data_IF_214333894268
#
_entry.id   IF_214333894268
#
_cell.length_a   1.000
_cell.length_b   1.000
_cell.length_c   1.000
_cell.angle_alpha   90.00
_cell.angle_beta   90.00
_cell.angle_gamma   90.00
#
_symmetry.space_group_name_H-M   'P 1'
#
loop_
_entity.id
_entity.type
_entity.pdbx_description
1 polymer ?
#
# COMPACT_ATOMS: atom_id res chain seq x y z
N UNK A 1 45.37 9.83 -20.33
CA UNK A 1 44.61 8.86 -19.29
C UNK A 1 43.13 9.28 -20.19
N UNK A 2 43.22 7.45 -19.55
CA UNK A 2 41.75 6.38 -20.33
C UNK A 2 40.58 6.64 -19.16
N UNK A 3 39.56 6.04 -19.80
CA UNK A 3 38.37 5.79 -19.37
C UNK A 3 37.25 6.86 -19.03
N UNK A 4 36.22 6.50 -19.44
CA UNK A 4 35.00 5.19 -19.30
C UNK A 4 34.00 5.65 -20.08
N UNK A 5 33.88 4.71 -20.92
CA UNK A 5 32.39 4.59 -22.33
C UNK A 5 31.14 4.42 -20.75
N UNK A 6 30.36 5.12 -20.78
CA UNK A 6 28.79 4.92 -19.78
C UNK A 6 28.05 4.16 -21.00
N UNK A 7 27.91 2.90 -20.51
CA UNK A 7 26.99 1.68 -21.43
C UNK A 7 25.81 2.41 -21.18
N UNK A 8 24.79 2.61 -21.97
CA UNK A 8 23.30 2.76 -21.19
C UNK A 8 22.76 1.32 -21.41
N UNK A 9 22.52 0.76 -20.31
CA UNK A 9 21.90 -0.78 -20.14
C UNK A 9 20.53 0.01 -20.59
N UNK A 10 19.89 -0.23 -21.46
CA UNK A 10 18.39 -0.73 -21.93
C UNK A 10 17.57 -1.90 -21.25
N UNK A 11 16.89 -1.20 -20.35
CA UNK A 11 16.34 -2.40 -19.17
C UNK A 11 15.00 -1.80 -19.87
N UNK A 12 14.59 -3.07 -20.97
CA UNK A 12 13.61 -2.84 -21.87
C UNK A 12 12.58 -3.00 -20.58
N UNK A 13 11.81 -1.73 -20.36
CA UNK A 13 10.38 -1.62 -19.78
C UNK A 13 9.33 -2.01 -20.89
N UNK A 14 9.02 -3.39 -20.29
CA UNK A 14 7.39 -4.33 -21.09
C UNK A 14 6.62 -3.12 -20.56
N UNK A 15 6.07 -1.46 -21.63
CA UNK A 15 4.81 -0.96 -21.37
C UNK A 15 3.65 -1.62 -21.87
N UNK A 16 3.67 -2.58 -20.46
CA UNK A 16 2.05 -2.86 -21.13
C UNK A 16 0.84 -1.80 -20.50
N UNK A 17 0.42 -0.78 -21.67
CA UNK A 17 -0.78 -0.07 -21.46
C UNK A 17 -2.18 -0.62 -21.32
N UNK A 18 -2.06 -1.05 -20.15
CA UNK A 18 -3.30 -1.66 -19.82
C UNK A 18 -4.67 -1.14 -19.48
N UNK A 19 -5.35 -0.57 -20.86
CA UNK A 19 -6.53 0.57 -20.78
C UNK A 19 -7.96 -0.35 -19.81
N UNK A 20 -7.47 -0.22 -18.48
CA UNK A 20 -8.54 -0.58 -17.80
C UNK A 20 -10.18 0.07 -17.93
N UNK A 21 -10.86 -0.25 -18.50
CA UNK A 21 -12.05 0.32 -18.07
C UNK A 21 -12.63 -0.22 -17.12
N UNK A 22 -11.90 1.18 -16.25
CA UNK A 22 -12.35 1.14 -14.33
C UNK A 22 -13.56 1.11 -14.19
N UNK A 23 -14.98 0.29 -14.69
CA UNK A 23 -16.29 0.45 -14.28
C UNK A 23 -16.02 0.42 -12.50
N UNK A 24 -16.71 1.41 -11.91
CA UNK A 24 -16.64 1.33 -10.28
C UNK A 24 -17.55 0.27 -10.04
N UNK A 25 -16.32 -1.02 -9.44
CA UNK A 25 -17.27 -1.55 -8.83
C UNK A 25 -17.00 -1.56 -7.30
N UNK A 26 -17.93 -1.75 -6.83
CA UNK A 26 -17.89 -1.66 -5.00
C UNK A 26 -18.08 -2.94 -4.65
N UNK A 27 -17.01 -3.31 -3.75
CA UNK A 27 -16.87 -4.93 -3.80
C UNK A 27 -16.89 -4.47 -1.79
N UNK A 28 -17.60 -4.60 -0.97
CA UNK A 28 -17.46 -4.74 0.61
C UNK A 28 -16.56 -6.19 0.54
N UNK A 29 -15.68 -6.17 1.14
CA UNK A 29 -14.95 -7.19 2.12
C UNK A 29 -14.94 -7.39 3.48
N UNK A 30 -15.53 -8.52 3.75
CA UNK A 30 -15.50 -9.06 4.88
C UNK A 30 -15.24 -10.24 5.38
N UNK A 31 -14.32 -10.15 6.92
CA UNK A 31 -13.79 -11.12 7.14
C UNK A 31 -13.80 -11.53 8.83
N UNK A 32 -13.41 -12.96 9.40
CA UNK A 32 -13.73 -13.04 10.78
C UNK A 32 -11.99 -13.42 11.23
N UNK A 33 -11.93 -12.33 12.67
CA UNK A 33 -10.76 -12.03 13.11
C UNK A 33 -10.37 -12.98 14.25
N UNK A 34 -10.00 -13.94 14.16
CA UNK A 34 -9.72 -14.66 15.78
C UNK A 34 -8.86 -13.74 16.56
N UNK A 35 -9.31 -13.11 17.86
CA UNK A 35 -8.52 -12.42 18.43
C UNK A 35 -7.06 -12.74 19.40
N UNK A 36 -6.14 -12.45 18.96
CA UNK A 36 -4.93 -13.18 19.11
C UNK A 36 -4.40 -12.41 20.43
N UNK A 37 -3.21 -12.35 21.47
CA UNK A 37 -2.56 -12.14 22.76
C UNK A 37 -2.87 -10.65 22.43
N UNK A 38 -2.06 -10.25 20.90
CA UNK A 38 -2.21 -9.07 20.54
C UNK A 38 -3.22 -8.20 20.30
N UNK A 39 -4.64 -8.65 20.80
CA UNK A 39 -5.92 -8.52 19.79
C UNK A 39 -6.59 -8.62 18.49
N UNK A 40 -6.57 -7.30 17.79
CA UNK A 40 -7.34 -7.70 16.73
C UNK A 40 -5.83 -7.66 15.61
N UNK A 41 -5.16 -6.31 16.57
CA UNK A 41 -3.84 -5.88 15.71
C UNK A 41 -4.33 -4.53 15.02
N UNK A 42 -4.82 -3.65 15.04
CA UNK A 42 -5.58 -2.82 14.38
C UNK A 42 -4.77 -0.80 14.80
N UNK A 43 -4.54 -0.47 13.86
CA UNK A 43 -4.60 0.94 14.18
C UNK A 43 -5.55 1.32 13.61
N UNK A 44 -6.22 1.84 13.88
CA UNK A 44 -7.57 3.17 13.11
C UNK A 44 -7.93 4.55 13.59
N UNK A 45 -8.28 5.75 12.64
CA UNK A 45 -8.47 6.57 12.51
C UNK A 45 -9.56 6.93 12.53
N UNK A 46 -10.36 7.94 12.99
CA UNK A 46 -11.36 8.59 12.89
C UNK A 46 -11.28 9.69 11.47
N UNK A 47 -12.05 9.24 10.68
CA UNK A 47 -12.12 10.05 9.20
C UNK A 47 -13.68 10.07 8.88
N UNK A 48 -13.77 10.97 9.70
CA UNK A 48 -15.37 12.11 9.74
C UNK A 48 -16.45 10.96 10.60
N UNK A 49 -17.49 10.51 9.94
CA UNK A 49 -18.39 9.27 10.77
C UNK A 49 -17.67 8.07 10.86
N UNK A 50 -16.31 7.49 9.71
CA UNK A 50 -16.42 6.26 9.95
C UNK A 50 -14.62 6.40 10.44
N UNK A 51 -14.59 4.81 11.06
CA UNK A 51 -13.12 3.86 11.37
C UNK A 51 -12.56 3.93 10.09
N UNK A 52 -10.97 4.84 9.78
CA UNK A 52 -9.96 4.06 8.84
C UNK A 52 -8.89 3.30 9.40
N UNK A 53 -9.24 1.87 8.59
CA UNK A 53 -7.64 1.64 9.33
C UNK A 53 -6.64 1.74 8.55
N UNK A 54 -5.13 2.40 9.05
CA UNK A 54 -4.11 3.05 8.68
C UNK A 54 -3.18 2.43 8.58
N UNK A 55 -2.94 1.26 10.06
CA UNK A 55 -1.91 0.32 9.68
C UNK A 55 -2.39 -1.14 10.49
N UNK A 56 -1.74 -2.31 10.50
CA UNK A 56 -1.74 -3.22 10.81
C UNK A 56 -0.95 -3.64 11.64
N UNK A 57 -0.70 -4.17 12.85
CA UNK A 57 0.31 -4.28 13.88
C UNK A 57 0.72 -5.59 12.98
N UNK A 58 1.93 -5.75 12.74
CA UNK A 58 2.58 -7.34 12.41
C UNK A 58 2.60 -8.62 13.46
N UNK A 59 2.37 -9.93 13.10
CA UNK A 59 1.99 -10.63 13.93
C UNK A 59 0.13 -10.15 14.79
N UNK A 60 -0.15 -9.67 14.45
CA UNK A 60 -2.03 -9.11 14.58
C UNK A 60 -2.75 -9.40 13.73
N UNK A 61 -3.40 -10.09 14.54
CA UNK A 61 -5.05 -11.13 13.96
C UNK A 61 -5.25 -10.82 12.02
N UNK A 62 -5.31 -8.98 12.59
CA UNK A 62 -6.02 -8.29 11.13
C UNK A 62 -4.64 -8.41 10.03
N UNK A 63 -3.49 -8.89 10.36
CA UNK A 63 -2.08 -8.91 9.42
C UNK A 63 -2.05 -9.97 8.89
N UNK A 64 -2.23 -10.89 9.83
CA UNK A 64 -2.18 -12.18 9.32
C UNK A 64 -3.38 -12.52 8.93
N UNK A 65 -4.87 -12.43 8.93
CA UNK A 65 -5.92 -12.54 7.88
C UNK A 65 -5.55 -12.05 6.65
N UNK A 66 -4.91 -11.09 6.11
CA UNK A 66 -4.54 -10.60 4.58
C UNK A 66 -6.06 -9.84 3.84
N UNK A 67 -7.24 -10.25 4.57
CA UNK A 67 -7.88 -9.84 3.80
C UNK A 67 -8.09 -7.85 3.98
N UNK A 68 -8.43 -7.80 5.22
CA UNK A 68 -8.43 -5.96 5.67
C UNK A 68 -7.22 -5.85 5.19
N UNK A 69 -6.90 -4.65 4.42
CA UNK A 69 -6.16 -3.95 4.04
C UNK A 69 -6.02 -2.53 4.67
N UNK A 70 -5.01 -1.52 4.98
CA UNK A 70 -4.71 -0.29 5.32
C UNK A 70 -5.22 0.16 3.91
N UNK A 71 -5.84 1.91 4.81
CA UNK A 71 -6.16 2.69 3.66
C UNK A 71 -5.04 3.12 2.68
N UNK A 72 -5.03 2.86 1.42
CA UNK A 72 -3.59 3.51 0.36
C UNK A 72 -4.02 4.90 0.51
N UNK A 73 -3.32 5.71 1.11
CA UNK A 73 -2.78 7.44 1.02
C UNK A 73 -1.52 7.30 -0.46
N UNK A 74 -1.73 7.79 -1.21
CA UNK A 74 -0.69 8.18 -2.02
C UNK A 74 -0.05 8.80 -0.95
N UNK A 75 1.49 8.67 -0.54
CA UNK A 75 2.04 8.77 -0.37
C UNK A 75 2.87 10.01 -1.44
N UNK A 76 2.77 11.73 -1.57
CA UNK A 76 2.89 11.99 -2.89
C UNK A 76 4.83 12.82 -2.06
N UNK A 77 6.01 12.16 -2.65
CA UNK A 77 6.90 12.47 -1.93
C UNK A 77 7.26 13.62 -2.29
N UNK A 78 7.32 15.01 -1.77
CA UNK A 78 7.92 15.94 -2.14
C UNK A 78 9.02 15.97 -1.17
N UNK A 79 10.01 15.64 -1.17
CA UNK A 79 11.84 15.79 -1.06
C UNK A 79 11.40 17.01 -0.66
N UNK A 80 11.54 17.82 0.22
CA UNK A 80 11.98 18.98 0.50
C UNK A 80 13.45 19.18 1.01
N UNK A 81 13.82 19.97 0.27
CA UNK A 81 15.63 20.25 0.24
C UNK A 81 15.68 21.31 1.00
N UNK A 82 15.99 21.58 2.17
CA UNK A 82 16.75 22.12 2.84
C UNK A 82 18.03 22.77 2.72
N UNK A 83 18.36 23.98 1.89
CA UNK A 83 19.08 24.47 1.65
C UNK A 83 20.55 24.89 3.00
#
# INVERSE_FOLDING_TARGET
MERASQKSKHVKGVSLKVKASVHSLSKMRQTKLTVGSLGLGLIIIQNGPYLQISHLIKKGAAADDGTLQPARRKQNSQRVNFS
#
